data_IF_431743342495
#
_entry.id   IF_431743342495
#
_cell.length_a   1.000
_cell.length_b   1.000
_cell.length_c   1.000
_cell.angle_alpha   90.00
_cell.angle_beta   90.00
_cell.angle_gamma   90.00
#
_symmetry.space_group_name_H-M   'P 1'
#
loop_
_entity.id
_entity.type
_entity.pdbx_description
1 polymer ?
#
# COMPACT_ATOMS: atom_id res chain seq x y z
N UNK A 1 -6.81 -22.43 16.90
CA UNK A 1 -5.26 -21.57 17.19
C UNK A 1 -5.03 -20.32 14.98
N UNK A 2 -5.68 -19.66 15.22
CA UNK A 2 -5.69 -19.00 13.91
C UNK A 2 -3.98 -18.70 13.76
N UNK A 3 -4.06 -18.72 12.03
CA UNK A 3 -2.72 -18.90 11.95
C UNK A 3 -2.89 -17.49 10.92
N UNK A 4 -1.72 -16.96 10.82
CA UNK A 4 -2.18 -15.75 9.71
C UNK A 4 -1.18 -16.29 8.78
N UNK A 5 -1.47 -16.74 7.81
CA UNK A 5 -0.88 -17.45 6.38
C UNK A 5 -0.53 -16.29 5.46
N UNK A 6 0.74 -16.13 4.73
CA UNK A 6 1.40 -15.52 3.66
C UNK A 6 1.05 -16.00 3.07
N UNK A 7 0.55 -17.36 2.62
CA UNK A 7 0.43 -18.04 0.96
C UNK A 7 -0.86 -17.48 0.62
N UNK A 8 -1.73 -17.33 1.04
CA UNK A 8 -2.73 -15.97 0.42
C UNK A 8 -2.56 -14.95 -0.25
N UNK A 9 -2.02 -14.05 0.80
CA UNK A 9 -1.17 -13.05 0.33
C UNK A 9 -0.07 -12.55 -0.81
N UNK A 10 0.51 -13.67 -0.69
CA UNK A 10 1.67 -13.86 -1.99
C UNK A 10 0.60 -13.91 -3.54
N UNK A 11 -0.27 -14.69 -3.58
CA UNK A 11 -1.15 -15.11 -4.28
C UNK A 11 -2.23 -13.88 -4.91
N UNK A 12 -2.46 -12.62 -3.86
CA UNK A 12 -2.87 -11.72 -3.91
C UNK A 12 -2.37 -10.68 -4.86
N UNK A 13 -0.68 -10.68 -4.23
CA UNK A 13 0.39 -9.55 -5.07
C UNK A 13 0.51 -10.20 -6.20
N UNK A 14 1.12 -11.00 -6.90
CA UNK A 14 1.17 -12.07 -7.46
C UNK A 14 -0.12 -11.91 -9.19
N UNK A 15 -0.70 -12.19 -8.50
CA UNK A 15 -2.16 -11.55 -9.31
C UNK A 15 -2.18 -10.40 -9.81
N UNK A 16 -2.04 -9.66 -8.51
CA UNK A 16 -2.17 -8.40 -8.71
C UNK A 16 -1.39 -7.76 -9.84
N UNK A 17 -0.17 -8.14 -9.31
CA UNK A 17 0.96 -7.76 -10.45
C UNK A 17 0.80 -8.15 -12.27
N UNK A 18 0.30 -9.84 -12.14
CA UNK A 18 -0.11 -10.23 -13.51
C UNK A 18 -0.99 -9.64 -14.09
N UNK A 19 -1.78 -8.80 -13.74
CA UNK A 19 -3.01 -8.25 -14.00
C UNK A 19 -2.83 -6.63 -14.87
N UNK A 20 -2.37 -6.46 -13.82
CA UNK A 20 -1.27 -5.06 -14.56
C UNK A 20 -0.75 -5.12 -15.25
N UNK A 21 0.14 -6.26 -15.28
CA UNK A 21 0.93 -5.91 -16.71
C UNK A 21 0.62 -6.66 -17.71
N UNK A 22 -0.52 -7.14 -17.51
CA UNK A 22 -1.82 -7.58 -18.72
C UNK A 22 -2.06 -6.20 -19.14
N UNK A 23 -2.75 -5.52 -18.50
CA UNK A 23 -3.55 -4.31 -18.96
C UNK A 23 -2.10 -3.44 -19.47
N UNK A 24 -1.09 -3.56 -18.97
CA UNK A 24 -0.18 -2.68 -19.52
C UNK A 24 0.86 -3.48 -21.17
N UNK A 25 0.75 -4.13 -21.19
CA UNK A 25 1.09 -5.28 -22.35
C UNK A 25 0.43 -4.30 -23.71
N UNK A 26 -1.20 -4.77 -23.15
CA UNK A 26 -2.45 -4.39 -24.48
C UNK A 26 -2.43 -3.25 -24.63
N UNK A 27 -2.24 -2.14 -23.60
CA UNK A 27 -2.25 -0.94 -24.13
C UNK A 27 -1.70 0.04 -24.41
N UNK A 28 -0.13 -0.10 -24.47
CA UNK A 28 0.70 0.60 -24.43
C UNK A 28 1.89 -0.32 -25.22
N UNK A 29 2.20 -1.34 -25.06
CA UNK A 29 2.75 -2.40 -25.60
C UNK A 29 2.77 -2.34 -26.89
N UNK A 30 1.85 -3.10 -27.23
CA UNK A 30 1.26 -3.46 -28.40
C UNK A 30 1.11 -2.71 -29.31
N UNK A 31 -0.04 -1.65 -28.69
CA UNK A 31 -0.35 -0.38 -29.42
C UNK A 31 0.73 0.36 -30.22
N UNK A 32 1.86 0.50 -29.88
CA UNK A 32 2.81 1.30 -30.04
C UNK A 32 3.92 0.25 -31.00
N UNK A 33 3.82 -1.15 -30.93
CA UNK A 33 4.17 -2.02 -31.77
C UNK A 33 3.33 -1.81 -32.79
N UNK A 34 2.32 -1.84 -33.11
CA UNK A 34 1.46 -1.58 -34.41
C UNK A 34 1.42 -0.22 -35.00
N UNK A 35 2.27 0.85 -34.40
CA UNK A 35 2.38 1.96 -35.39
C UNK A 35 1.21 3.30 -34.78
N UNK A 36 0.34 2.58 -33.72
CA UNK A 36 -0.66 3.55 -33.45
C UNK A 36 -0.46 4.65 -32.45
N UNK A 37 -0.99 5.38 -32.20
CA UNK A 37 -0.65 6.27 -30.64
C UNK A 37 -1.43 5.82 -29.66
N UNK A 38 -0.74 5.62 -28.16
CA UNK A 38 -1.95 5.02 -27.26
C UNK A 38 -3.04 5.36 -27.34
N UNK A 39 -3.90 4.29 -27.84
CA UNK A 39 -5.69 4.93 -27.22
C UNK A 39 -6.06 5.02 -25.87
N UNK A 40 -6.93 5.49 -25.43
CA UNK A 40 -7.87 5.54 -24.19
C UNK A 40 -8.15 4.44 -24.08
N UNK A 41 -7.48 4.03 -22.77
CA UNK A 41 -7.89 3.01 -21.91
C UNK A 41 -8.99 2.12 -22.38
N UNK A 42 -8.87 0.80 -22.35
CA UNK A 42 -10.25 0.35 -23.01
C UNK A 42 -10.84 -0.32 -21.40
N UNK A 43 -12.80 -0.70 -21.31
CA UNK A 43 -13.14 -0.72 -20.47
C UNK A 43 -12.38 -2.33 -20.10
N UNK A 44 -12.14 -3.22 -20.82
CA UNK A 44 -11.38 -4.29 -19.94
C UNK A 44 -10.28 -4.22 -19.21
N UNK A 45 -9.32 -3.04 -20.23
CA UNK A 45 -8.18 -2.73 -19.48
C UNK A 45 -7.81 -2.04 -18.10
N UNK A 46 -9.61 -1.07 -18.22
CA UNK A 46 -9.49 -0.51 -16.91
C UNK A 46 -10.18 -1.66 -15.93
N UNK A 47 -10.74 -2.93 -16.17
CA UNK A 47 -11.15 -3.75 -15.31
C UNK A 47 -9.81 -4.51 -14.70
N UNK A 48 -8.96 -4.66 -15.64
CA UNK A 48 -7.83 -5.60 -15.46
C UNK A 48 -7.23 -4.86 -14.14
N UNK A 49 -6.95 -3.35 -14.43
CA UNK A 49 -5.92 -2.71 -13.30
C UNK A 49 -6.67 -2.28 -11.78
N UNK A 50 -7.85 -2.37 -12.21
CA UNK A 50 -8.82 -2.60 -10.58
C UNK A 50 -8.99 -3.23 -9.90
N UNK A 51 -8.70 -4.70 -10.63
CA UNK A 51 -8.81 -5.86 -10.23
C UNK A 51 -7.50 -6.14 -9.95
N UNK A 52 -6.29 -6.00 -10.65
CA UNK A 52 -5.15 -5.88 -9.96
C UNK A 52 -4.49 -5.31 -8.74
N UNK A 53 -5.22 -3.60 -8.75
CA UNK A 53 -5.43 -2.64 -7.94
C UNK A 53 -5.68 -3.71 -6.33
N UNK A 54 -7.08 -3.86 -6.39
CA UNK A 54 -7.74 -4.70 -5.25
C UNK A 54 -6.85 -6.03 -4.37
N UNK A 55 -6.60 -7.02 -5.72
CA UNK A 55 -5.29 -8.34 -5.61
C UNK A 55 -4.46 -7.62 -4.66
N UNK A 56 -3.36 -6.34 -5.22
CA UNK A 56 -2.31 -6.52 -4.82
C UNK A 56 -2.59 -5.85 -3.00
N UNK A 57 -3.92 -4.77 -3.25
CA UNK A 57 -4.05 -4.02 -1.60
C UNK A 57 -4.22 -5.28 -0.91
N UNK A 58 -5.32 -6.54 -1.04
CA UNK A 58 -5.66 -7.19 -0.30
C UNK A 58 -4.10 -8.02 -0.08
N UNK A 59 -3.09 -8.51 -0.83
CA UNK A 59 -2.04 -9.18 -0.77
C UNK A 59 -0.95 -8.32 0.35
N UNK A 60 -0.95 -7.12 0.32
CA UNK A 60 -0.67 -6.41 0.86
C UNK A 60 -0.84 -5.86 2.29
N UNK A 61 -2.13 -6.17 2.54
CA UNK A 61 -2.52 -5.99 3.72
C UNK A 61 -1.87 -7.26 4.96
N UNK A 62 -2.33 -8.19 4.08
CA UNK A 62 -2.27 -9.61 4.38
C UNK A 62 -0.60 -9.77 5.04
N UNK A 63 0.30 -9.21 3.98
CA UNK A 63 1.42 -9.13 4.65
C UNK A 63 1.81 -8.02 5.74
N UNK A 64 0.98 -7.17 6.09
CA UNK A 64 1.28 -5.95 6.73
C UNK A 64 0.54 -7.16 7.99
N UNK A 65 -0.94 -7.40 7.82
CA UNK A 65 -1.11 -7.75 9.09
C UNK A 65 -0.21 -9.27 9.83
N UNK A 66 0.16 -10.16 8.92
CA UNK A 66 0.93 -11.17 9.46
C UNK A 66 2.40 -10.64 9.56
N UNK A 67 2.92 -9.00 9.19
CA UNK A 67 3.83 -8.53 10.24
C UNK A 67 3.75 -8.22 11.20
N UNK A 68 2.82 -7.39 11.22
CA UNK A 68 2.62 -7.22 12.54
C UNK A 68 1.64 -7.88 13.61
N UNK A 69 1.25 -9.14 13.42
CA UNK A 69 0.56 -9.66 14.45
C UNK A 69 1.01 -11.44 14.64
N UNK A 70 2.20 -11.75 13.39
CA UNK A 70 3.02 -12.35 13.79
C UNK A 70 2.25 -14.13 12.91
N UNK A 71 2.93 -14.66 12.65
CA UNK A 71 2.04 -16.25 12.14
C UNK A 71 1.21 -17.37 12.83
N UNK A 72 1.65 -17.22 13.87
CA UNK A 72 0.31 -17.50 14.89
C UNK A 72 -0.26 -16.60 15.93
N UNK A 73 -1.66 -16.58 16.06
CA UNK A 73 -2.21 -15.87 17.29
C UNK A 73 -2.26 -16.14 18.15
N UNK A 74 -1.61 -15.88 19.15
CA UNK A 74 -1.52 -15.99 20.69
C UNK A 74 -2.30 -15.58 21.89
N UNK A 75 -3.22 -15.64 22.64
CA UNK A 75 -4.14 -14.99 23.09
C UNK A 75 -3.04 -14.55 24.41
N UNK A 76 -3.23 -13.26 24.06
CA UNK A 76 -1.71 -12.58 25.46
C UNK A 76 -1.52 -11.22 25.54
N UNK A 77 -1.02 -9.92 26.00
CA UNK A 77 -0.55 -8.99 25.76
C UNK A 77 0.99 -9.08 25.08
N UNK A 78 1.01 -8.21 24.43
CA UNK A 78 2.22 -8.57 23.69
C UNK A 78 2.79 -7.05 24.04
N UNK A 79 3.60 -6.60 24.51
CA UNK A 79 4.52 -5.56 25.08
C UNK A 79 4.96 -4.66 23.66
N UNK A 80 4.58 -3.62 23.62
CA UNK A 80 5.97 -3.31 22.02
C UNK A 80 7.12 -3.53 22.59
N UNK A 81 7.85 -3.82 21.55
CA UNK A 81 9.52 -3.31 21.36
C UNK A 81 9.84 -2.29 21.21
N UNK A 82 9.80 -1.20 22.03
CA UNK A 82 10.40 0.08 21.88
C UNK A 82 11.99 0.14 22.22
N UNK A 83 12.33 1.05 21.26
CA UNK A 83 13.82 0.92 21.37
C UNK A 83 14.27 2.36 20.40
N UNK A 84 15.58 2.75 20.54
CA UNK A 84 15.91 3.92 19.92
C UNK A 84 16.43 3.82 18.48
N UNK A 85 16.31 2.43 17.65
CA UNK A 85 16.06 1.95 16.63
C UNK A 85 14.64 2.25 15.51
N UNK A 86 13.51 1.78 15.83
CA UNK A 86 12.56 2.13 16.13
C UNK A 86 12.04 3.73 15.98
N UNK A 87 12.58 4.55 16.54
CA UNK A 87 12.80 5.74 16.87
C UNK A 87 13.33 6.70 15.79
N UNK A 88 14.51 6.12 15.58
CA UNK A 88 15.29 6.54 14.53
C UNK A 88 14.64 6.49 12.96
N UNK A 89 13.91 5.39 13.17
CA UNK A 89 12.92 4.93 11.67
C UNK A 89 12.05 5.95 11.86
N UNK A 90 11.37 6.23 12.57
CA UNK A 90 10.21 7.21 12.72
C UNK A 90 10.68 8.74 12.32
N UNK A 91 11.34 9.11 13.15
CA UNK A 91 12.20 10.64 12.93
C UNK A 91 12.50 10.46 11.53
N UNK A 92 12.93 9.67 10.77
CA UNK A 92 13.88 10.20 9.69
C UNK A 92 12.39 9.98 8.10
N UNK A 93 11.70 9.05 8.67
CA UNK A 93 10.24 9.08 7.80
C UNK A 93 8.86 10.38 8.29
N UNK A 94 9.25 10.96 9.19
CA UNK A 94 9.04 11.85 9.40
C UNK A 94 9.30 13.28 8.61
N UNK A 95 10.75 13.26 8.76
CA UNK A 95 11.51 13.89 7.70
C UNK A 95 11.66 14.45 6.49
N UNK A 96 11.33 12.95 5.51
CA UNK A 96 10.69 12.54 4.68
C UNK A 96 9.97 13.22 4.02
N UNK A 97 8.55 13.10 5.33
CA UNK A 97 7.44 13.27 5.00
C UNK A 97 6.74 14.93 5.24
N UNK A 98 7.94 15.45 6.06
CA UNK A 98 8.20 17.08 6.40
C UNK A 98 8.69 17.37 4.25
N UNK A 99 9.32 16.85 4.05
CA UNK A 99 10.25 17.55 2.78
C UNK A 99 9.04 17.44 2.03
N UNK A 100 8.74 15.97 1.64
CA UNK A 100 8.01 15.35 0.55
C UNK A 100 6.86 16.32 0.01
N UNK A 101 5.93 17.04 1.61
CA UNK A 101 5.00 17.66 1.99
C UNK A 101 5.33 19.10 1.13
N UNK A 102 6.44 19.28 1.60
CA UNK A 102 6.63 21.21 1.41
C UNK A 102 7.33 20.80 -0.14
N UNK A 103 7.73 19.95 -0.59
CA UNK A 103 7.57 19.62 -1.96
C UNK A 103 6.87 19.81 -3.08
N UNK A 104 5.54 19.52 -2.35
CA UNK A 104 4.35 19.14 -2.84
C UNK A 104 4.10 20.71 -3.04
N UNK A 105 3.85 21.60 -1.81
CA UNK A 105 3.24 23.20 -1.59
C UNK A 105 3.90 23.59 -2.57
N UNK A 106 5.45 23.70 -2.74
CA UNK A 106 6.62 24.33 -3.64
C UNK A 106 5.61 23.98 -5.00
N UNK A 107 5.82 22.66 -5.61
CA UNK A 107 5.18 22.62 -6.49
C UNK A 107 3.49 22.91 -7.41
N UNK A 108 3.04 23.06 -5.99
CA UNK A 108 1.78 24.00 -6.20
C UNK A 108 1.91 25.40 -6.18
N UNK A 109 2.76 26.07 -5.81
CA UNK A 109 3.42 27.44 -5.73
C UNK A 109 3.69 27.34 -7.19
N UNK A 110 4.50 27.00 -8.06
CA UNK A 110 5.16 27.08 -9.02
C UNK A 110 4.45 27.07 -9.99
N UNK A 111 3.02 25.93 -10.08
CA UNK A 111 2.04 25.85 -10.95
C UNK A 111 1.29 27.02 -11.60
N UNK A 112 0.79 27.59 -9.83
CA UNK A 112 0.35 28.85 -9.96
C UNK A 112 0.86 30.44 -10.47
N UNK A 113 2.13 29.84 -10.52
CA UNK A 113 3.24 31.44 -11.19
C UNK A 113 4.09 31.47 -12.94
N UNK A 114 4.43 29.75 -12.73
CA UNK A 114 5.32 29.90 -13.75
C UNK A 114 4.13 28.62 -14.56
N UNK A 115 3.21 28.32 -14.78
CA UNK A 115 2.44 27.69 -15.66
C UNK A 115 1.93 26.28 -14.85
N UNK A 116 0.98 25.39 -14.96
CA UNK A 116 0.62 24.14 -14.92
C UNK A 116 1.62 22.89 -14.92
N UNK A 117 2.22 22.45 -13.16
CA UNK A 117 2.98 21.24 -13.45
C UNK A 117 2.02 20.23 -13.82
N UNK A 118 3.13 19.27 -14.60
CA UNK A 118 2.03 18.05 -15.19
C UNK A 118 1.27 17.47 -14.14
N UNK A 119 0.53 16.52 -14.36
CA UNK A 119 -0.43 16.26 -13.49
C UNK A 119 0.19 14.82 -13.00
N UNK A 120 0.64 14.16 -13.89
CA UNK A 120 1.46 12.56 -13.28
C UNK A 120 2.31 13.38 -12.16
N UNK A 121 2.91 14.56 -12.49
CA UNK A 121 4.37 14.61 -11.14
C UNK A 121 3.54 14.69 -10.24
N UNK A 122 2.25 15.35 -9.83
CA UNK A 122 1.40 15.87 -8.96
C UNK A 122 0.83 14.62 -8.20
N UNK A 123 0.76 13.16 -8.98
CA UNK A 123 0.26 12.22 -8.36
C UNK A 123 0.74 11.71 -8.05
N UNK A 124 2.31 11.55 -8.43
CA UNK A 124 3.40 10.80 -7.88
C UNK A 124 3.62 10.71 -6.53
N UNK A 125 4.04 12.43 -6.41
CA UNK A 125 4.37 12.68 -5.35
C UNK A 125 3.27 12.60 -4.28
N UNK A 126 1.77 12.78 -4.34
CA UNK A 126 0.65 12.75 -3.45
C UNK A 126 1.14 10.80 -3.19
N UNK A 127 1.00 10.01 -4.23
CA UNK A 127 1.91 8.87 -3.74
C UNK A 127 2.34 8.49 -3.04
N UNK A 128 3.22 8.80 -3.01
CA UNK A 128 4.91 9.05 -2.18
C UNK A 128 4.30 9.53 -0.87
N UNK A 129 3.61 10.99 -0.57
CA UNK A 129 3.28 11.38 0.66
C UNK A 129 2.59 9.60 1.55
N UNK A 130 1.24 10.09 0.80
CA UNK A 130 0.49 8.25 1.45
C UNK A 130 1.08 7.42 1.53
N UNK A 131 2.19 7.17 0.99
CA UNK A 131 2.98 6.07 1.12
C UNK A 131 3.69 5.98 2.41
N UNK A 132 4.51 6.90 2.61
CA UNK A 132 5.27 7.23 3.65
C UNK A 132 4.60 7.29 4.89
N UNK A 133 3.27 7.97 5.20
CA UNK A 133 2.74 7.82 6.23
C UNK A 133 1.93 6.41 6.63
N UNK A 134 1.99 5.94 5.52
CA UNK A 134 1.26 4.18 5.51
C UNK A 134 2.33 3.90 6.51
N UNK A 135 3.92 4.02 5.81
CA UNK A 135 5.21 3.38 6.58
C UNK A 135 5.03 4.29 8.39
N UNK A 136 4.77 5.51 8.43
CA UNK A 136 4.95 5.48 9.57
C UNK A 136 3.84 5.01 10.57
N UNK A 137 2.65 4.73 10.28
CA UNK A 137 1.73 4.50 11.00
C UNK A 137 2.14 2.68 11.55
N UNK A 138 2.54 2.05 10.55
CA UNK A 138 2.59 0.37 10.96
C UNK A 138 3.68 0.64 11.30
N UNK A 139 4.98 1.05 11.27
CA UNK A 139 6.11 0.97 12.35
C UNK A 139 5.63 1.40 13.72
N UNK A 140 4.78 2.94 13.97
CA UNK A 140 3.81 3.32 15.05
C UNK A 140 3.44 1.94 16.00
N UNK A 141 2.75 1.40 15.07
CA UNK A 141 1.85 0.39 15.48
C UNK A 141 2.58 -0.74 16.14
N UNK A 142 3.82 -1.31 15.32
CA UNK A 142 4.54 -1.98 15.79
C UNK A 142 5.39 -2.25 17.30
N UNK A 143 6.20 -0.75 17.42
CA UNK A 143 7.14 -0.64 18.07
C UNK A 143 6.59 -0.08 19.37
N UNK A 144 5.29 0.87 19.19
CA UNK A 144 4.99 1.56 20.26
C UNK A 144 3.26 1.59 20.63
N UNK A 145 2.90 0.85 20.08
CA UNK A 145 1.61 0.08 20.50
C UNK A 145 0.94 -0.78 20.88
N UNK A 146 1.27 -1.42 22.46
CA UNK A 146 1.03 -2.95 22.76
C UNK A 146 -0.14 -3.53 22.14
N UNK A 147 0.03 -4.68 21.76
CA UNK A 147 -1.14 -5.49 21.24
C UNK A 147 -1.66 -6.72 21.91
N UNK A 148 -2.99 -6.33 21.97
CA UNK A 148 -3.68 -7.50 23.11
C UNK A 148 -4.82 -8.59 22.06
N UNK A 149 -4.34 -9.60 21.91
CA UNK A 149 -4.96 -10.31 21.31
C UNK A 149 -6.30 -10.95 22.50
N UNK A 150 -7.40 -10.56 22.26
CA UNK A 150 -8.63 -11.22 22.91
C UNK A 150 -8.88 -12.29 21.92
N UNK A 151 -9.39 -13.68 22.88
CA UNK A 151 -10.54 -14.83 22.30
C UNK A 151 -11.50 -14.35 22.72
N UNK A 152 -12.41 -14.02 21.76
CA UNK A 152 -13.95 -13.92 22.04
C UNK A 152 -14.39 -14.95 21.42
N UNK A 153 -15.14 -16.11 22.58
CA UNK A 153 -16.00 -16.86 22.22
C UNK A 153 -16.99 -16.42 21.18
N UNK A 154 -17.13 -17.10 19.99
CA UNK A 154 -18.18 -16.64 19.11
C UNK A 154 -19.13 -17.68 19.34
N UNK A 155 -20.10 -16.58 19.99
CA UNK A 155 -21.25 -17.20 20.39
C UNK A 155 -22.36 -17.36 19.14
N UNK A 156 -21.97 -17.09 17.99
CA UNK A 156 -22.74 -17.34 16.48
C UNK A 156 -23.63 -18.30 16.46
N UNK A 157 -24.71 -18.58 16.73
CA UNK A 157 -26.05 -19.46 16.08
C UNK A 157 -25.80 -20.11 14.75
N UNK A 158 -25.13 -19.47 14.07
CA UNK A 158 -25.09 -19.80 12.99
C UNK A 158 -23.54 -20.46 12.31
N UNK A 159 -23.49 -21.33 11.73
CA UNK A 159 -22.26 -21.96 11.90
C UNK A 159 -21.19 -21.74 10.57
N UNK A 160 -21.36 -20.42 10.36
CA UNK A 160 -20.07 -19.84 9.64
C UNK A 160 -20.03 -18.61 10.08
#
# INVERSE_FOLDING_TARGET
MYRNDTVLPFFGILFGVALWYMAYLDGLHIARLAGHQPEELSVGQLGLITFGIVFFLWGAIGYVSAWLEGGELRPGREEAEGGAAPMVVVFVLALLLVGLSGLFVNAVLYGLTEGPVKSSFMGQLAAAILLVMTLLLVVYKKFFVDDEVLVEDEHSEVPW
#
